data_IF_828697208541
#
_entry.id   IF_828697208541
#
_cell.length_a   1.000
_cell.length_b   1.000
_cell.length_c   1.000
_cell.angle_alpha   90.00
_cell.angle_beta   90.00
_cell.angle_gamma   90.00
#
_symmetry.space_group_name_H-M   'P 1'
#
loop_
_entity.id
_entity.type
_entity.pdbx_description
1 polymer ?
#
# COMPACT_ATOMS: atom_id res chain seq x y z
N UNK A 1 -17.06 31.12 12.50
CA UNK A 1 -15.79 31.46 12.68
C UNK A 1 -15.77 29.88 12.21
N UNK A 2 -15.83 28.89 10.26
CA UNK A 2 -15.42 27.54 10.47
C UNK A 2 -14.45 27.51 11.15
N UNK A 3 -14.93 26.10 12.45
CA UNK A 3 -14.10 25.51 13.32
C UNK A 3 -12.56 25.24 12.10
N UNK A 4 -11.51 25.25 12.52
CA UNK A 4 -10.00 24.76 11.72
C UNK A 4 -10.05 23.36 12.15
N UNK A 5 -9.89 22.27 10.77
CA UNK A 5 -9.59 20.99 10.91
C UNK A 5 -8.75 20.84 12.05
N UNK A 6 -8.54 19.56 12.59
CA UNK A 6 -7.61 19.08 13.79
C UNK A 6 -6.54 18.64 12.87
N UNK A 7 -5.48 18.98 13.34
CA UNK A 7 -3.71 18.13 12.86
C UNK A 7 -4.08 16.17 13.28
N UNK A 8 -4.66 16.13 14.25
CA UNK A 8 -5.70 14.82 14.13
C UNK A 8 -6.05 14.14 13.44
N UNK A 9 -7.26 14.75 12.72
CA UNK A 9 -7.95 13.75 11.88
C UNK A 9 -7.17 14.45 10.95
N UNK A 10 -6.71 15.12 10.44
CA UNK A 10 -5.87 15.07 8.88
C UNK A 10 -4.75 13.82 9.23
N UNK A 11 -4.05 13.46 10.24
CA UNK A 11 -2.98 12.40 10.88
C UNK A 11 -3.87 11.11 10.20
N UNK A 12 -5.33 11.06 10.51
CA UNK A 12 -5.87 9.74 10.93
C UNK A 12 -6.31 9.35 9.44
N UNK A 13 -6.73 10.32 8.51
CA UNK A 13 -6.91 10.53 6.93
C UNK A 13 -5.44 10.06 5.88
N UNK A 14 -4.01 10.34 6.35
CA UNK A 14 -3.64 10.44 6.08
C UNK A 14 -2.83 8.56 6.70
N UNK A 15 -3.11 8.27 7.80
CA UNK A 15 -3.11 6.78 8.24
C UNK A 15 -4.00 5.95 7.66
N UNK A 16 -5.24 6.34 7.15
CA UNK A 16 -6.20 5.54 6.72
C UNK A 16 -5.89 5.30 5.23
N UNK A 17 -4.86 6.02 4.10
CA UNK A 17 -4.96 5.78 3.05
C UNK A 17 -3.67 4.83 3.16
N UNK A 18 -2.71 4.99 4.06
CA UNK A 18 -1.70 3.95 4.42
C UNK A 18 -1.99 2.81 4.87
N UNK A 19 -3.15 2.28 5.35
CA UNK A 19 -3.04 1.30 6.59
C UNK A 19 -4.22 0.50 5.39
N UNK A 20 -3.86 -0.28 4.85
CA UNK A 20 -4.68 -1.34 4.02
C UNK A 20 -4.37 -2.47 3.41
N UNK A 21 -4.14 -2.78 2.26
CA UNK A 21 -3.87 -4.34 1.96
C UNK A 21 -2.03 -4.21 1.70
N UNK A 22 -1.49 -3.18 1.69
CA UNK A 22 -0.47 -3.13 1.69
C UNK A 22 0.41 -4.06 2.59
N UNK A 23 0.09 -3.20 4.09
CA UNK A 23 0.44 -3.94 5.29
C UNK A 23 0.65 -5.54 5.26
N UNK A 24 -0.55 -6.19 4.98
CA UNK A 24 -0.18 -7.30 4.74
C UNK A 24 0.27 -8.71 4.09
N UNK A 25 1.53 -7.99 3.25
CA UNK A 25 2.67 -8.50 2.73
C UNK A 25 3.77 -8.15 4.09
N UNK A 26 3.51 -7.26 4.60
CA UNK A 26 4.98 -6.89 5.31
C UNK A 26 5.38 -8.17 6.08
N UNK A 27 4.88 -8.94 6.49
CA UNK A 27 5.40 -9.60 7.73
C UNK A 27 6.06 -10.88 6.85
N UNK A 28 5.43 -11.60 5.41
CA UNK A 28 5.64 -12.53 4.41
C UNK A 28 6.83 -11.52 4.01
N UNK A 29 7.08 -9.85 3.42
CA UNK A 29 8.43 -9.59 3.12
C UNK A 29 9.36 -9.49 3.87
N UNK A 30 9.01 -9.32 5.48
CA UNK A 30 10.05 -9.13 6.19
C UNK A 30 10.41 -10.75 6.81
N UNK A 31 9.91 -12.14 6.35
CA UNK A 31 10.07 -13.17 7.40
C UNK A 31 11.82 -13.75 7.40
N UNK A 32 12.52 -13.29 6.17
CA UNK A 32 13.98 -13.32 6.15
C UNK A 32 14.54 -12.19 7.22
N UNK A 33 14.03 -11.16 7.38
CA UNK A 33 14.81 -10.02 7.91
C UNK A 33 14.31 -10.00 9.44
N UNK A 34 13.45 -10.82 9.60
CA UNK A 34 12.48 -11.09 10.94
C UNK A 34 12.88 -9.55 11.53
N UNK A 35 12.06 -9.91 13.12
CA UNK A 35 11.88 -8.59 13.86
C UNK A 35 12.17 -7.36 13.60
N UNK A 36 13.65 -7.33 14.03
CA UNK A 36 14.68 -6.10 13.69
C UNK A 36 14.72 -5.43 12.97
N UNK A 37 15.56 -5.87 11.78
CA UNK A 37 15.73 -6.13 10.53
C UNK A 37 14.46 -5.48 9.47
N UNK A 38 13.36 -5.87 9.85
CA UNK A 38 11.95 -6.09 9.49
C UNK A 38 11.57 -4.43 10.02
N UNK A 39 11.64 -4.42 11.58
CA UNK A 39 11.59 -2.87 11.61
C UNK A 39 12.52 -1.78 11.52
N UNK A 40 13.52 -1.88 11.12
CA UNK A 40 14.86 -1.20 10.99
C UNK A 40 14.23 -0.34 9.57
N UNK A 41 13.97 -1.32 8.21
CA UNK A 41 13.59 -1.03 6.79
C UNK A 41 12.17 -0.45 6.94
N UNK A 42 11.28 -1.00 7.80
CA UNK A 42 10.19 0.25 8.00
C UNK A 42 9.88 1.45 8.86
N UNK A 43 10.85 1.39 9.35
CA UNK A 43 11.20 3.06 10.08
C UNK A 43 11.91 3.68 8.97
N UNK A 44 12.68 3.14 8.04
CA UNK A 44 13.57 4.32 7.20
C UNK A 44 13.05 4.41 6.10
N UNK A 45 11.90 3.12 5.75
CA UNK A 45 10.96 4.01 4.56
C UNK A 45 9.69 4.77 4.98
N UNK A 46 9.32 4.45 6.46
CA UNK A 46 8.22 5.90 6.43
C UNK A 46 8.90 7.33 6.52
N UNK A 47 10.46 7.19 7.22
CA UNK A 47 11.16 8.32 7.19
C UNK A 47 11.74 9.04 5.50
N UNK A 48 12.02 8.45 4.92
CA UNK A 48 12.13 8.67 3.45
C UNK A 48 10.56 8.98 2.92
N UNK A 49 9.56 8.44 2.79
CA UNK A 49 8.47 8.02 2.42
C UNK A 49 7.81 10.00 3.04
N UNK A 50 8.01 10.00 4.52
CA UNK A 50 7.64 11.30 5.05
C UNK A 50 8.17 12.68 4.76
N UNK A 51 9.42 12.53 4.39
CA UNK A 51 10.30 13.83 3.71
C UNK A 51 9.74 13.75 2.41
N UNK A 52 9.59 12.71 1.59
CA UNK A 52 9.03 12.99 0.44
C UNK A 52 8.07 13.63 0.05
N UNK A 53 6.79 12.88 1.05
CA UNK A 53 5.39 13.76 1.30
C UNK A 53 5.89 15.43 1.64
N UNK A 54 7.06 15.55 2.69
CA UNK A 54 6.71 17.21 2.57
C UNK A 54 7.60 18.02 1.28
N UNK A 55 8.75 17.68 0.71
CA UNK A 55 9.18 17.76 -0.45
C UNK A 55 8.01 17.98 -1.32
N UNK A 56 6.87 17.28 -1.62
CA UNK A 56 5.93 17.53 -2.33
C UNK A 56 4.96 18.30 -1.81
N UNK A 57 4.99 18.72 -1.32
CA UNK A 57 4.22 19.69 -0.47
C UNK A 57 4.51 21.64 -0.68
N UNK A 58 6.29 21.51 -0.27
CA UNK A 58 6.91 22.43 -0.50
C UNK A 58 7.19 22.92 -2.22
N UNK A 59 6.67 22.07 -3.01
CA UNK A 59 6.69 21.87 -4.34
C UNK A 59 5.17 22.60 -4.78
N UNK A 60 3.78 21.55 -3.88
CA UNK A 60 3.23 23.14 -3.92
C UNK A 60 2.57 24.25 -3.36
N UNK A 61 3.44 24.86 -2.83
CA UNK A 61 3.63 25.68 -2.58
C UNK A 61 3.01 26.88 -2.98
N UNK A 62 3.92 26.59 -4.21
CA UNK A 62 4.21 27.68 -5.44
C UNK A 62 3.31 28.26 -6.34
N UNK A 63 1.80 26.70 -6.38
CA UNK A 63 0.59 26.38 -6.68
C UNK A 63 -0.53 26.92 -6.01
N UNK A 64 -1.69 27.48 -6.27
CA UNK A 64 -2.88 27.20 -6.20
C UNK A 64 -3.22 26.06 -5.51
N UNK A 65 -4.18 26.23 -4.27
CA UNK A 65 -4.61 25.30 -3.47
C UNK A 65 -4.80 24.16 -4.03
N UNK A 66 -5.64 23.91 -5.18
CA UNK A 66 -6.30 23.04 -6.26
C UNK A 66 -5.67 22.68 -7.18
N UNK A 67 -3.98 23.20 -7.56
CA UNK A 67 -3.25 22.21 -8.22
C UNK A 67 -3.09 20.78 -8.26
N UNK A 68 -3.55 19.98 -9.23
CA UNK A 68 -3.32 18.46 -9.33
C UNK A 68 -1.78 18.21 -9.36
N UNK A 69 -1.05 17.27 -9.29
CA UNK A 69 -0.22 16.39 -9.35
C UNK A 69 0.49 16.65 -11.09
N UNK A 70 -0.37 15.82 -11.97
CA UNK A 70 -0.59 16.45 -13.13
C UNK A 70 0.07 17.81 -13.62
N UNK A 71 -0.80 18.46 -13.33
CA UNK A 71 -0.61 20.51 -13.42
C UNK A 71 0.79 20.19 -13.00
N UNK A 72 1.22 20.43 -11.76
CA UNK A 72 2.68 20.72 -11.35
C UNK A 72 3.70 20.10 -11.94
N UNK A 73 3.78 18.93 -12.31
CA UNK A 73 4.49 17.89 -12.85
C UNK A 73 4.79 18.65 -14.25
N UNK A 74 3.55 18.83 -15.11
CA UNK A 74 3.79 19.21 -16.44
C UNK A 74 4.52 20.80 -16.26
N UNK A 75 4.34 21.56 -15.92
CA UNK A 75 4.42 22.67 -15.69
C UNK A 75 5.99 23.02 -15.60
N UNK A 76 6.62 22.10 -14.02
CA UNK A 76 7.90 22.06 -13.25
C UNK A 76 8.81 21.48 -14.12
N UNK A 77 8.11 19.86 -15.46
CA UNK A 77 8.94 19.11 -15.46
C UNK A 77 8.91 19.03 -16.79
N UNK A 78 7.99 19.71 -17.60
CA UNK A 78 7.84 19.21 -18.98
C UNK A 78 6.85 18.21 -19.42
N UNK A 79 6.19 17.81 -20.43
CA UNK A 79 4.59 17.23 -20.93
C UNK A 79 5.64 15.48 -20.98
N UNK A 80 6.40 15.44 -21.19
CA UNK A 80 7.40 13.96 -21.17
C UNK A 80 7.29 13.64 -19.94
N UNK A 81 8.14 14.19 -18.61
CA UNK A 81 8.50 13.31 -17.79
C UNK A 81 6.95 13.53 -17.08
N UNK A 82 5.42 14.08 -17.36
CA UNK A 82 4.46 14.37 -16.26
C UNK A 82 3.78 13.07 -17.47
N UNK A 83 4.23 12.67 -18.60
CA UNK A 83 3.59 11.36 -19.19
C UNK A 83 3.85 10.29 -18.62
N UNK A 84 5.03 9.64 -18.23
CA UNK A 84 5.98 8.72 -17.61
C UNK A 84 5.26 8.59 -15.99
N UNK A 85 5.28 9.67 -15.64
CA UNK A 85 4.76 10.07 -13.94
C UNK A 85 3.14 9.36 -14.23
N UNK A 86 2.04 9.70 -15.28
CA UNK A 86 0.70 9.20 -14.87
C UNK A 86 0.69 7.85 -15.49
N UNK A 87 1.45 7.26 -16.42
CA UNK A 87 2.14 6.01 -16.74
C UNK A 87 1.92 5.29 -15.16
N UNK A 88 3.30 5.93 -15.00
CA UNK A 88 3.74 5.03 -13.90
C UNK A 88 2.33 5.23 -12.17
N UNK A 89 1.39 5.68 -12.31
CA UNK A 89 0.94 5.72 -11.58
C UNK A 89 -0.48 4.39 -11.99
N UNK A 90 -0.37 4.63 -12.93
CA UNK A 90 -1.64 4.22 -13.46
C UNK A 90 -1.59 2.55 -13.80
N UNK A 91 -0.20 2.22 -13.75
CA UNK A 91 0.63 0.61 -13.75
C UNK A 91 0.41 0.24 -12.30
N UNK A 92 0.98 0.96 -11.38
CA UNK A 92 0.38 1.03 -9.80
C UNK A 92 -0.53 0.63 -9.89
N UNK A 93 -1.67 1.51 -9.79
CA UNK A 93 -3.33 1.06 -9.77
C UNK A 93 -3.76 -0.29 -10.65
N UNK A 94 -2.81 -0.34 -11.46
CA UNK A 94 -3.93 -1.72 -12.32
C UNK A 94 -2.98 -2.95 -11.55
N UNK A 95 -2.04 -2.91 -11.17
CA UNK A 95 -1.41 -4.20 -10.89
C UNK A 95 -1.35 -3.77 -9.31
N UNK A 96 -2.12 -3.10 -8.53
CA UNK A 96 -2.54 -3.54 -7.03
C UNK A 96 -4.27 -3.62 -7.40
N UNK A 97 -5.19 -3.22 -7.97
CA UNK A 97 -6.07 -4.15 -8.47
C UNK A 97 -6.35 -5.65 -8.72
N UNK A 98 -4.90 -6.18 -9.81
CA UNK A 98 -4.66 -7.30 -10.10
C UNK A 98 -4.61 -8.35 -8.25
N UNK A 99 -3.42 -7.45 -7.88
CA UNK A 99 -2.87 -8.10 -6.24
C UNK A 99 -4.29 -8.23 -5.18
N UNK A 100 -4.58 -7.57 -5.62
CA UNK A 100 -6.42 -7.48 -3.91
C UNK A 100 -6.93 -8.47 -4.45
N UNK A 101 -7.35 -8.36 -5.80
CA UNK A 101 -8.03 -9.25 -6.89
C UNK A 101 -7.93 -11.10 -6.39
N UNK A 102 -6.98 -11.50 -6.43
CA UNK A 102 -5.79 -12.79 -5.98
C UNK A 102 -6.04 -12.99 -4.76
N UNK A 103 -5.57 -12.09 -3.68
CA UNK A 103 -5.31 -12.23 -2.68
C UNK A 103 -6.82 -12.63 -1.70
N UNK A 104 -7.90 -11.24 -2.81
CA UNK A 104 -9.21 -11.60 -1.98
C UNK A 104 -10.26 -13.12 -2.70
N UNK A 105 -10.09 -13.38 -3.65
CA UNK A 105 -9.95 -14.78 -4.19
C UNK A 105 -9.49 -16.28 -3.53
N UNK A 106 -8.52 -16.09 -3.04
CA UNK A 106 -8.06 -17.20 -2.39
C UNK A 106 -8.25 -16.64 -0.73
N UNK A 107 -8.52 -15.60 -0.03
CA UNK A 107 -9.21 -15.61 1.11
C UNK A 107 -11.00 -16.36 1.39
N UNK A 108 -11.81 -15.83 0.66
CA UNK A 108 -12.95 -16.07 0.49
C UNK A 108 -12.89 -17.50 -0.26
N UNK A 109 -11.94 -18.19 -1.03
CA UNK A 109 -12.39 -20.11 -1.57
C UNK A 109 -11.55 -20.65 0.03
N UNK A 110 -10.92 -20.05 0.45
CA UNK A 110 -10.33 -21.08 1.98
C UNK A 110 -11.67 -21.02 2.77
N UNK A 111 -12.31 -19.90 3.19
CA UNK A 111 -13.55 -19.40 3.82
C UNK A 111 -14.61 -20.69 3.76
N UNK A 112 -14.76 -20.50 2.26
CA UNK A 112 -15.84 -21.39 1.74
C UNK A 112 -16.14 -22.87 1.54
N UNK A 113 -14.46 -23.29 1.71
CA UNK A 113 -13.95 -24.89 1.18
C UNK A 113 -14.38 -25.64 2.27
N UNK A 114 -14.77 -25.43 2.98
CA UNK A 114 -15.66 -26.87 4.18
C UNK A 114 -17.12 -26.44 3.99
N UNK A 115 -17.77 -25.38 3.30
CA UNK A 115 -18.78 -25.94 2.93
C UNK A 115 -19.54 -26.42 1.45
N UNK A 116 -18.51 -25.70 0.50
CA UNK A 116 -18.57 -25.95 -0.66
C UNK A 116 -17.10 -25.61 -1.50
N UNK A 117 -17.01 -26.82 -1.71
CA UNK A 117 -15.42 -27.39 -2.79
C UNK A 117 -15.57 -26.93 -4.01
N UNK A 118 -15.09 -26.07 -4.85
CA UNK A 118 -15.18 -25.56 -6.26
C UNK A 118 -14.19 -26.04 -7.15
N UNK A 119 -13.60 -27.15 -6.40
CA UNK A 119 -12.16 -27.51 -7.44
C UNK A 119 -11.62 -26.53 -8.13
N UNK A 120 -10.75 -27.19 -8.71
CA UNK A 120 -9.25 -26.67 -9.29
C UNK A 120 -9.64 -25.08 -10.01
N UNK A 121 -10.98 -24.33 -9.77
CA UNK A 121 -11.65 -23.28 -10.20
C UNK A 121 -11.99 -22.22 -9.31
N UNK A 122 -11.74 -22.57 -7.94
CA UNK A 122 -12.72 -22.08 -7.11
C UNK A 122 -11.67 -20.77 -6.56
N UNK A 123 -10.72 -20.60 -7.10
CA UNK A 123 -10.06 -19.28 -7.04
C UNK A 123 -10.50 -18.22 -8.28
N UNK A 124 -10.80 -18.86 -9.46
CA UNK A 124 -11.42 -17.73 -10.65
C UNK A 124 -12.57 -17.11 -10.17
N UNK A 125 -13.20 -18.21 -9.61
CA UNK A 125 -14.86 -18.15 -9.46
C UNK A 125 -15.14 -16.88 -7.95
N UNK A 126 -13.73 -17.06 -7.11
CA UNK A 126 -14.04 -16.24 -6.36
C UNK A 126 -13.91 -15.11 -6.32
N UNK A 127 -12.66 -14.90 -7.12
CA UNK A 127 -11.94 -13.78 -7.64
C UNK A 127 -12.85 -12.74 -8.43
N UNK A 128 -13.73 -13.88 -9.40
CA UNK A 128 -14.55 -13.12 -10.31
C UNK A 128 -15.67 -12.63 -9.76
N UNK A 129 -16.25 -13.48 -8.74
CA UNK A 129 -17.48 -12.68 -7.94
C UNK A 129 -17.24 -11.43 -7.12
N UNK A 130 -15.90 -11.35 -6.22
CA UNK A 130 -15.34 -10.48 -5.83
C UNK A 130 -15.36 -9.17 -6.09
N UNK A 131 -14.64 -9.44 -7.42
CA UNK A 131 -14.30 -7.85 -8.60
C UNK A 131 -15.53 -7.53 -8.88
N UNK A 132 -16.55 -8.42 -9.57
CA UNK A 132 -18.60 -7.85 -10.33
C UNK A 132 -19.33 -7.29 -9.48
N UNK A 133 -19.24 -8.17 -8.02
CA UNK A 133 -19.52 -7.80 -6.39
C UNK A 133 -18.77 -5.91 -5.95
N UNK A 134 -17.97 -6.13 -5.50
CA UNK A 134 -17.37 -5.10 -5.61
C UNK A 134 -16.89 -3.61 -6.59
N UNK A 135 -16.73 -3.74 -7.45
CA UNK A 135 -16.50 -2.94 -8.93
C UNK A 135 -17.94 -2.40 -9.03
N UNK A 136 -19.12 -3.12 -8.96
CA UNK A 136 -20.41 -2.33 -8.99
C UNK A 136 -20.23 -0.90 -7.95
N UNK A 137 -19.81 -0.75 -7.32
CA UNK A 137 -20.01 -0.04 -6.39
C UNK A 137 -19.24 1.23 -6.91
N UNK A 138 -18.32 0.83 -7.33
CA UNK A 138 -17.50 2.19 -8.18
C UNK A 138 -18.16 2.48 -9.75
N UNK A 139 -18.64 1.55 -10.20
CA UNK A 139 -19.55 1.84 -11.30
C UNK A 139 -20.87 2.45 -11.49
N UNK A 140 -21.01 2.39 -10.03
CA UNK A 140 -23.00 2.71 -9.70
C UNK A 140 -22.89 4.31 -8.97
N UNK A 141 -21.82 4.68 -8.39
CA UNK A 141 -21.38 6.22 -8.00
C UNK A 141 -20.73 6.23 -6.76
N UNK A 142 -19.34 7.47 -6.88
CA UNK A 142 -18.86 7.68 -6.09
C UNK A 142 -18.97 7.86 -5.26
N UNK A 143 -20.19 8.53 -4.56
CA UNK A 143 -20.98 8.39 -3.33
C UNK A 143 -21.15 7.48 -2.44
N UNK A 144 -21.33 6.50 -3.30
CA UNK A 144 -21.76 4.67 -2.33
C UNK A 144 -20.81 4.51 -2.06
N UNK A 145 -19.24 4.27 -2.93
CA UNK A 145 -17.79 4.26 -2.42
C UNK A 145 -17.49 5.32 -0.97
N UNK A 146 -17.78 6.41 -1.01
CA UNK A 146 -17.78 7.37 0.60
C UNK A 146 -18.09 6.45 1.05
N UNK A 147 -19.76 6.57 0.97
CA UNK A 147 -20.32 5.78 2.32
C UNK A 147 -19.58 4.22 2.99
N UNK A 148 -19.34 3.24 1.80
CA UNK A 148 -18.61 2.19 1.98
C UNK A 148 -17.26 2.34 2.93
N UNK A 149 -16.80 2.66 1.93
CA UNK A 149 -15.26 3.26 2.71
C UNK A 149 -15.09 3.93 4.22
N UNK A 150 -16.12 4.79 4.52
CA UNK A 150 -16.52 4.68 5.77
C UNK A 150 -16.63 3.89 6.47
N UNK A 151 -17.52 2.83 6.12
CA UNK A 151 -17.83 1.69 7.27
C UNK A 151 -17.12 0.00 7.54
N UNK A 152 -15.97 0.61 5.97
CA UNK A 152 -15.05 -0.74 6.06
C UNK A 152 -13.91 -0.13 6.76
N UNK A 153 -13.78 1.18 7.20
CA UNK A 153 -12.86 1.79 7.76
C UNK A 153 -13.25 1.63 9.76
N UNK A 154 -14.19 1.80 9.76
CA UNK A 154 -14.58 1.34 11.53
C UNK A 154 -14.77 -0.12 11.74
N UNK A 155 -15.32 -1.19 10.42
CA UNK A 155 -15.20 -2.40 10.58
C UNK A 155 -13.58 -2.63 10.68
N UNK A 156 -12.75 -2.41 9.59
CA UNK A 156 -11.22 -2.46 9.97
C UNK A 156 -10.71 -2.65 11.29
N UNK A 157 -10.73 -1.47 12.16
CA UNK A 157 -10.73 -0.80 12.80
C UNK A 157 -10.76 -2.00 14.03
N UNK A 158 -12.43 -2.20 14.71
CA UNK A 158 -13.10 -3.15 15.55
C UNK A 158 -11.95 -4.69 15.22
N UNK A 159 -11.99 -5.10 13.90
CA UNK A 159 -11.33 -6.44 14.07
C UNK A 159 -9.91 -6.67 14.23
N UNK A 160 -9.07 -5.36 13.65
CA UNK A 160 -7.60 -5.29 13.69
C UNK A 160 -7.45 -5.07 15.44
N UNK A 161 -7.96 -4.27 15.96
CA UNK A 161 -8.06 -4.36 17.43
C UNK A 161 -8.24 -6.02 18.14
N UNK A 162 -9.44 -6.66 17.49
CA UNK A 162 -9.54 -8.04 18.20
C UNK A 162 -8.63 -8.87 17.75
N UNK A 163 -8.40 -8.50 16.35
CA UNK A 163 -7.29 -9.84 16.35
C UNK A 163 -5.78 -9.57 16.80
N UNK A 164 -5.63 -7.99 16.82
CA UNK A 164 -4.19 -7.85 18.16
C UNK A 164 -4.27 -8.21 18.81
N UNK A 165 -4.91 -8.27 19.78
CA UNK A 165 -5.19 -8.42 21.19
C UNK A 165 -5.42 -10.33 21.59
N UNK A 166 -5.68 -10.88 20.57
CA UNK A 166 -6.07 -12.19 20.50
C UNK A 166 -4.63 -12.90 20.27
N UNK A 167 -3.89 -12.19 19.21
CA UNK A 167 -2.41 -12.54 18.80
C UNK A 167 -1.27 -12.23 19.85
N UNK A 168 -0.96 -10.64 20.24
CA UNK A 168 -0.48 -10.73 21.67
C UNK A 168 -0.32 -11.02 22.48
N UNK A 169 -1.50 -12.34 23.54
CA UNK A 169 -1.92 -13.14 24.39
C UNK A 169 -0.94 -13.83 24.33
N UNK A 170 -0.79 -14.89 22.94
CA UNK A 170 -0.05 -15.68 23.00
C UNK A 170 1.64 -15.72 22.22
N UNK A 171 1.76 -14.63 22.71
CA UNK A 171 3.48 -13.69 21.68
C UNK A 171 4.24 -14.39 22.61
N UNK A 172 4.97 -15.35 21.57
CA UNK A 172 6.38 -16.01 22.42
C UNK A 172 7.28 -15.00 22.39
N UNK A 173 8.68 -14.63 23.18
CA UNK A 173 9.89 -13.90 23.00
C UNK A 173 10.88 -14.63 21.95
N UNK A 174 10.33 -16.00 22.47
CA UNK A 174 11.60 -16.90 21.89
C UNK A 174 11.15 -16.88 20.00
N UNK A 175 10.59 -17.03 19.54
CA UNK A 175 9.89 -16.94 18.38
C UNK A 175 9.43 -15.35 17.85
N UNK A 176 9.54 -14.61 18.73
CA UNK A 176 9.41 -12.99 18.38
C UNK A 176 10.95 -13.14 17.67
N UNK A 177 12.15 -13.00 18.55
CA UNK A 177 13.41 -12.70 18.32
C UNK A 177 14.74 -14.13 17.82
N UNK A 178 14.06 -15.31 17.34
CA UNK A 178 13.95 -15.82 16.75
C UNK A 178 15.24 -17.14 17.31
N UNK A 179 15.23 -17.07 18.83
CA UNK A 179 16.17 -17.08 19.84
C UNK A 179 16.38 -18.93 19.84
N UNK A 180 17.75 -19.02 19.34
CA UNK A 180 17.95 -20.61 19.01
C UNK A 180 18.05 -20.96 17.21
N UNK A 181 17.38 -20.35 16.32
CA UNK A 181 17.60 -20.11 14.96
C UNK A 181 19.05 -20.29 14.73
N UNK A 182 18.63 -21.04 13.15
CA UNK A 182 19.56 -21.66 12.51
C UNK A 182 21.13 -20.37 11.61
N UNK A 183 20.10 -19.54 11.37
CA UNK A 183 20.95 -18.92 10.67
C UNK A 183 20.73 -17.01 11.17
N UNK A 184 21.91 -16.58 11.38
CA UNK A 184 23.08 -15.58 12.27
C UNK A 184 22.40 -14.17 11.76
N UNK A 185 22.76 -14.38 10.21
CA UNK A 185 22.52 -13.38 9.08
C UNK A 185 21.15 -12.58 8.67
N UNK A 186 19.98 -12.07 8.98
CA UNK A 186 19.15 -11.45 8.72
C UNK A 186 19.23 -10.65 8.06
N UNK A 187 20.25 -9.28 8.39
CA UNK A 187 20.30 -8.08 7.90
C UNK A 187 20.57 -8.37 6.21
N UNK A 188 21.13 -9.20 5.95
CA UNK A 188 20.95 -9.64 4.16
C UNK A 188 19.62 -9.65 3.29
N UNK A 189 18.89 -10.06 4.10
CA UNK A 189 17.29 -9.90 3.54
C UNK A 189 16.33 -9.03 4.05
N UNK A 190 16.76 -7.67 4.60
CA UNK A 190 15.86 -6.36 5.28
C UNK A 190 15.92 -5.73 3.73
N UNK A 191 17.06 -5.99 2.69
CA UNK A 191 17.12 -4.69 1.77
C UNK A 191 15.84 -5.32 0.82
N UNK A 192 15.38 -6.79 0.40
CA UNK A 192 13.94 -7.04 -0.13
C UNK A 192 12.71 -6.84 0.37
N UNK A 193 12.80 -5.97 1.70
CA UNK A 193 11.53 -5.40 2.01
C UNK A 193 11.11 -4.16 1.53
N UNK A 194 12.02 -3.28 1.14
CA UNK A 194 11.83 -2.08 0.56
C UNK A 194 10.70 -1.86 -0.44
N UNK A 195 10.65 -2.39 -1.49
CA UNK A 195 9.62 -2.39 -2.39
C UNK A 195 8.37 -3.00 -1.67
N UNK A 196 8.11 -3.25 -1.17
CA UNK A 196 6.49 -3.92 -0.24
C UNK A 196 6.84 -2.59 0.61
N UNK A 197 7.15 -2.27 1.35
CA UNK A 197 7.31 -1.68 2.32
C UNK A 197 7.20 -0.02 1.75
N UNK A 198 7.31 0.27 0.77
CA UNK A 198 7.64 1.66 0.19
C UNK A 198 5.90 1.81 -0.57
N UNK A 199 5.33 0.63 -0.71
CA UNK A 199 3.62 0.27 -1.23
C UNK A 199 3.33 0.93 -0.36
N UNK A 200 3.39 0.26 0.61
CA UNK A 200 2.46 0.24 2.31
C UNK A 200 2.57 2.16 2.49
N UNK A 201 3.75 2.46 2.42
CA UNK A 201 3.46 3.98 2.70
C UNK A 201 2.94 4.76 1.88
N UNK A 202 2.59 4.82 0.85
CA UNK A 202 1.91 5.27 -0.80
C UNK A 202 0.76 6.38 -0.72
N UNK A 203 1.04 7.33 0.30
CA UNK A 203 -0.35 8.46 0.54
C UNK A 203 0.45 9.62 -0.11
N UNK A 204 1.08 10.07 -1.27
CA UNK A 204 1.29 10.83 -1.67
C UNK A 204 0.10 11.69 -2.88
N UNK A 205 -0.57 10.89 -3.30
CA UNK A 205 -1.53 11.39 -3.97
C UNK A 205 -2.56 11.87 -3.12
N UNK A 206 -2.69 12.15 -1.98
CA UNK A 206 -2.82 13.07 -0.91
C UNK A 206 -2.68 14.09 -0.39
N UNK A 207 -1.46 14.29 -0.63
CA UNK A 207 -0.85 15.75 -0.04
C UNK A 207 -0.94 16.70 -0.83
N UNK A 208 -1.54 16.90 -1.70
CA UNK A 208 -2.54 18.19 -2.71
C UNK A 208 -3.65 18.11 -1.14
N UNK A 209 -4.62 17.29 -1.39
CA UNK A 209 -5.82 17.33 -0.96
C UNK A 209 -5.29 17.80 1.10
N UNK A 210 -4.78 17.36 1.48
CA UNK A 210 -4.51 17.97 2.85
C UNK A 210 -3.43 19.16 2.48
N UNK A 211 -2.92 19.57 1.82
CA UNK A 211 -2.64 20.84 1.87
C UNK A 211 -4.33 22.13 1.34
N UNK A 212 -5.26 21.73 0.66
CA UNK A 212 -6.25 21.70 0.73
C UNK A 212 -7.02 22.29 1.67
N UNK A 213 -7.24 20.92 2.43
CA UNK A 213 -7.84 21.00 3.63
C UNK A 213 -7.44 21.88 4.66
N UNK A 214 -6.25 22.07 4.99
CA UNK A 214 -5.96 22.79 6.06
C UNK A 214 -5.80 24.17 5.11
N UNK A 215 -5.43 24.58 4.14
CA UNK A 215 -5.42 25.83 3.35
C UNK A 215 -4.05 26.66 3.86
N UNK A 216 -3.04 25.87 4.21
CA UNK A 216 -1.38 25.85 4.81
C UNK A 216 -1.02 25.32 4.65
N UNK A 217 0.56 25.05 4.37
CA UNK A 217 1.35 23.56 4.29
C UNK A 217 1.78 23.15 5.66
N UNK A 218 1.88 23.70 6.51
CA UNK A 218 2.31 23.80 8.13
C UNK A 218 1.67 22.80 8.90
N UNK A 219 0.21 22.53 8.77
CA UNK A 219 -0.52 21.86 8.84
C UNK A 219 -0.51 20.56 8.37
N UNK A 220 -1.00 20.84 7.30
CA UNK A 220 -0.79 19.77 6.24
C UNK A 220 1.14 18.76 6.74
N UNK A 221 1.92 19.24 6.88
CA UNK A 221 3.29 18.90 6.98
C UNK A 221 3.23 17.76 8.69
N UNK A 222 2.95 18.38 9.69
CA UNK A 222 2.24 17.57 10.72
C UNK A 222 1.11 16.81 10.76
N UNK A 223 0.09 16.68 9.87
CA UNK A 223 -0.89 15.89 9.38
C UNK A 223 0.28 14.77 9.40
N UNK A 224 0.42 14.57 7.79
CA UNK A 224 1.42 14.04 7.48
C UNK A 224 2.61 13.20 7.99
N UNK A 225 3.24 13.54 8.81
CA UNK A 225 3.85 13.21 10.16
C UNK A 225 3.23 12.23 10.77
N UNK A 226 2.21 13.31 11.47
CA UNK A 226 0.89 12.11 12.36
C UNK A 226 0.35 10.80 12.05
N UNK A 227 0.19 10.91 10.35
CA UNK A 227 -0.35 9.81 9.83
C UNK A 227 0.61 8.69 9.29
N UNK A 228 1.87 8.87 9.06
CA UNK A 228 2.84 7.98 8.97
C UNK A 228 3.04 7.55 9.92
N UNK A 229 3.35 8.12 11.13
CA UNK A 229 3.42 7.49 12.77
C UNK A 229 2.47 6.60 13.02
N UNK A 230 1.19 7.19 13.33
CA UNK A 230 0.49 5.83 13.04
C UNK A 230 0.67 4.59 11.96
N UNK A 231 0.78 5.14 10.90
CA UNK A 231 0.64 3.73 9.92
C UNK A 231 2.17 3.21 10.01
N UNK A 232 3.40 3.81 10.97
CA UNK A 232 4.32 3.10 11.31
C UNK A 232 3.97 1.97 12.47
N UNK A 233 3.67 2.67 13.64
CA UNK A 233 2.74 1.50 14.88
C UNK A 233 2.38 1.17 14.41
N UNK A 234 1.18 0.98 13.54
CA UNK A 234 0.35 -0.08 13.20
C UNK A 234 1.22 -1.37 12.50
N UNK A 235 1.98 -1.02 11.45
CA UNK A 235 2.33 -1.62 10.68
C UNK A 235 3.74 -2.72 11.65
N UNK A 236 4.36 -1.82 12.85
CA UNK A 236 5.53 -2.35 13.49
C UNK A 236 4.31 -3.46 14.66
N UNK A 237 3.29 -3.18 14.84
CA UNK A 237 2.48 -4.06 16.05
C UNK A 237 2.01 -5.25 15.32
N UNK A 238 2.01 -5.17 13.88
CA UNK A 238 0.48 -6.18 13.10
C UNK A 238 2.03 -7.60 12.63
N UNK A 239 3.72 -6.76 11.91
CA UNK A 239 4.56 -7.66 12.12
C UNK A 239 5.17 -8.45 13.29
N UNK A 240 5.14 -7.63 14.31
CA UNK A 240 5.47 -8.05 15.96
C UNK A 240 4.72 -9.51 16.30
N UNK A 241 3.51 -8.81 16.25
CA UNK A 241 2.26 -10.13 16.76
C UNK A 241 2.36 -11.52 15.73
N UNK A 242 2.46 -11.03 14.36
CA UNK A 242 2.87 -12.33 13.38
C UNK A 242 3.91 -13.16 13.90
N UNK A 243 5.01 -12.38 14.32
CA UNK A 243 6.71 -12.92 14.16
C UNK A 243 6.54 -13.55 15.45
N UNK A 244 5.79 -12.96 16.16
CA UNK A 244 5.77 -13.64 17.69
C UNK A 244 4.81 -15.06 18.11
N UNK A 245 4.05 -15.27 16.89
CA UNK A 245 2.84 -16.28 16.89
C UNK A 245 3.48 -17.78 15.93
N UNK A 246 4.00 -16.99 14.59
CA UNK A 246 4.27 -18.00 13.62
C UNK A 246 6.37 -18.04 13.17
N UNK A 247 6.60 -19.25 14.19
CA UNK A 247 7.93 -19.18 13.57
C UNK A 247 8.43 -18.90 12.27
N UNK A 248 10.07 -19.02 12.23
CA UNK A 248 10.33 -18.51 11.43
C UNK A 248 10.40 -19.55 9.99
N UNK A 249 10.74 -20.91 10.28
CA UNK A 249 10.78 -21.71 9.51
C UNK A 249 9.49 -21.94 8.79
N UNK A 250 8.03 -21.81 9.48
CA UNK A 250 6.72 -21.67 9.22
C UNK A 250 6.73 -20.90 7.50
N UNK A 251 7.43 -20.07 7.75
CA UNK A 251 6.81 -19.22 6.10
C UNK A 251 7.33 -19.80 5.15
N UNK A 252 8.53 -21.19 5.09
CA UNK A 252 8.51 -22.03 3.92
C UNK A 252 7.32 -22.02 2.76
N UNK A 253 6.17 -22.73 3.48
CA UNK A 253 5.23 -22.81 2.39
C UNK A 253 4.73 -21.61 1.71
N UNK A 254 4.42 -20.05 2.33
CA UNK A 254 4.31 -18.94 1.85
C UNK A 254 5.25 -18.69 0.86
N UNK A 255 6.44 -19.05 0.78
CA UNK A 255 7.29 -18.13 -0.24
C UNK A 255 7.11 -19.51 -1.21
N UNK A 256 7.07 -20.28 -0.89
CA UNK A 256 6.72 -21.56 -2.00
C UNK A 256 5.28 -21.45 -3.10
N UNK A 257 4.60 -20.37 -2.61
CA UNK A 257 2.99 -19.78 -2.56
C UNK A 257 3.01 -18.50 -3.57
N UNK A 258 4.85 -18.20 -3.81
CA UNK A 258 4.92 -16.60 -4.45
C UNK A 258 4.48 -15.60 -3.56
N UNK A 259 4.18 -15.96 -1.98
CA UNK A 259 4.10 -14.82 -0.95
C UNK A 259 2.51 -14.76 -1.20
N UNK A 260 1.54 -15.47 -1.16
CA UNK A 260 0.24 -15.51 -1.25
C UNK A 260 -0.22 -15.47 0.67
N UNK A 261 -1.16 -14.34 0.41
CA UNK A 261 -1.90 -14.27 1.72
C UNK A 261 -2.91 -15.07 2.48
N UNK A 262 -3.67 -15.40 1.67
CA UNK A 262 -4.56 -16.29 1.89
C UNK A 262 -3.25 -18.02 3.10
N UNK A 263 -2.08 -17.93 2.27
CA UNK A 263 -1.48 -19.11 2.34
C UNK A 263 -0.78 -18.84 3.98
N UNK A 264 -0.35 -17.31 4.48
CA UNK A 264 -0.08 -16.78 5.54
C UNK A 264 -0.87 -16.93 6.75
N UNK A 265 -2.58 -16.53 6.08
CA UNK A 265 -3.53 -16.37 7.12
C UNK A 265 -3.47 -18.38 7.20
N UNK A 266 -3.68 -18.92 6.74
CA UNK A 266 -3.94 -20.12 6.86
C UNK A 266 -2.72 -20.95 8.24
N UNK A 267 -1.51 -20.47 7.50
CA UNK A 267 -0.32 -20.70 8.43
C UNK A 267 -0.75 -20.56 9.85
N UNK A 268 -0.80 -19.19 10.01
CA UNK A 268 -1.01 -18.85 11.64
C UNK A 268 -2.50 -19.32 11.64
N UNK A 269 -3.64 -19.15 11.05
CA UNK A 269 -4.79 -20.26 11.74
C UNK A 269 -4.55 -21.61 12.28
N UNK A 270 -3.15 -22.50 11.75
CA UNK A 270 -2.54 -23.61 11.83
C UNK A 270 -1.67 -23.59 13.75
N UNK A 271 -1.42 -22.49 14.02
CA UNK A 271 -0.65 -21.93 15.39
C UNK A 271 -1.57 -21.30 16.57
N UNK A 272 -2.60 -20.88 16.07
CA UNK A 272 -3.96 -19.90 17.00
C UNK A 272 -5.07 -20.92 17.23
N UNK A 273 -5.21 -21.19 18.97
CA UNK A 273 -6.48 -21.98 19.05
C UNK A 273 -7.58 -21.33 19.32
N UNK A 274 -7.89 -19.78 19.32
CA UNK A 274 -9.41 -19.37 19.36
C UNK A 274 -9.92 -19.16 17.62
N UNK A 275 -11.19 -19.60 17.57
CA UNK A 275 -11.64 -19.58 16.27
C UNK A 275 -12.25 -18.16 16.18
N UNK A 276 -12.27 -17.33 17.19
CA UNK A 276 -12.78 -16.05 16.92
C UNK A 276 -11.84 -15.21 16.41
N UNK A 277 -10.46 -15.47 17.34
CA UNK A 277 -9.14 -14.65 16.39
C UNK A 277 -8.82 -14.93 15.09
N UNK A 278 -8.92 -16.22 14.41
CA UNK A 278 -8.81 -16.70 13.04
C UNK A 278 -9.93 -16.16 12.07
N UNK A 279 -11.40 -15.81 12.89
CA UNK A 279 -12.37 -15.20 11.90
C UNK A 279 -12.35 -13.54 11.92
N UNK A 280 -11.22 -13.26 13.30
CA UNK A 280 -11.67 -11.69 12.86
C UNK A 280 -10.45 -11.57 12.28
N UNK A 281 -8.92 -12.00 11.91
CA UNK A 281 -8.12 -12.09 11.14
C UNK A 281 -8.26 -11.50 9.86
N UNK A 282 -9.10 -13.16 9.28
CA UNK A 282 -9.50 -12.98 8.02
C UNK A 282 -10.36 -11.75 7.92
N UNK A 283 -11.69 -11.56 8.79
CA UNK A 283 -12.38 -10.66 7.96
C UNK A 283 -11.69 -8.82 8.44
N UNK A 284 -10.72 -8.90 9.06
CA UNK A 284 -9.64 -8.07 9.10
C UNK A 284 -8.79 -7.50 7.34
N UNK A 285 -8.09 -8.75 7.06
CA UNK A 285 -7.46 -8.55 5.86
C UNK A 285 -8.78 -8.49 4.54
N UNK A 286 -9.63 -8.76 4.77
CA UNK A 286 -10.61 -9.16 3.85
C UNK A 286 -11.10 -7.77 3.66
N UNK A 287 -11.16 -6.93 4.69
CA UNK A 287 -11.98 -5.48 4.86
C UNK A 287 -10.63 -4.71 4.33
N UNK A 288 -9.65 -4.76 4.54
CA UNK A 288 -8.48 -3.99 4.51
C UNK A 288 -8.17 -4.20 3.02
N UNK A 289 -8.48 -5.32 2.03
CA UNK A 289 -8.45 -5.54 0.61
C UNK A 289 -9.43 -4.82 0.05
N UNK A 290 -10.11 -4.96 0.61
CA UNK A 290 -11.47 -3.93 0.23
C UNK A 290 -11.84 -3.04 -0.08
N UNK A 291 -11.51 -2.49 1.08
CA UNK A 291 -10.90 -0.99 1.26
C UNK A 291 -9.75 0.27 -0.14
N UNK A 292 -9.20 -1.23 -0.05
CA UNK A 292 -7.85 -0.80 -0.58
C UNK A 292 -8.09 -1.05 -2.37
N UNK A 293 -9.39 -2.28 -2.47
CA UNK A 293 -9.31 -2.46 -3.94
C UNK A 293 -10.39 -0.88 -4.20
N UNK A 294 -11.57 -1.05 -3.68
CA UNK A 294 -12.76 0.14 -4.30
C UNK A 294 -11.67 1.81 -3.76
N UNK A 295 -10.84 1.86 -3.07
CA UNK A 295 -10.00 3.06 -3.16
C UNK A 295 -9.23 3.20 -4.75
N UNK A 296 -8.31 2.17 -4.60
CA UNK A 296 -7.70 2.33 -6.02
C UNK A 296 -8.68 2.12 -7.23
N UNK A 297 -9.24 0.85 -7.16
CA UNK A 297 -10.48 1.00 -8.52
C UNK A 297 -10.96 2.34 -8.76
N UNK A 298 -11.66 3.19 -7.63
CA UNK A 298 -12.60 4.25 -8.20
C UNK A 298 -11.19 5.56 -8.78
N UNK A 299 -10.01 5.78 -8.46
CA UNK A 299 -8.82 6.03 -9.03
C UNK A 299 -8.41 6.09 -10.23
N UNK A 300 -8.52 4.58 -10.51
CA UNK A 300 -8.04 4.00 -11.99
C UNK A 300 -9.52 4.46 -12.57
N UNK A 301 -10.08 4.12 -12.29
CA UNK A 301 -11.79 4.07 -13.03
C UNK A 301 -12.21 5.97 -12.93
N UNK A 302 -11.59 6.87 -12.82
CA UNK A 302 -12.14 8.19 -12.83
C UNK A 302 -10.93 8.60 -13.68
N UNK A 303 -9.41 7.97 -13.30
CA UNK A 303 -8.23 8.45 -14.22
C UNK A 303 -8.20 8.01 -15.63
N UNK A 304 -9.28 6.56 -16.11
CA UNK A 304 -9.47 6.02 -17.36
C UNK A 304 -10.36 6.67 -18.08
N UNK A 305 -11.23 6.97 -17.44
CA UNK A 305 -12.47 7.90 -18.30
C UNK A 305 -12.11 9.23 -18.79
N UNK A 306 -11.28 10.23 -17.92
CA UNK A 306 -10.46 11.14 -18.48
C UNK A 306 -9.50 11.05 -19.28
N UNK A 307 -8.65 9.87 -19.60
CA UNK A 307 -7.62 9.20 -20.42
C UNK A 307 -8.41 9.12 -21.92
N UNK A 308 -9.42 8.29 -21.26
CA UNK A 308 -10.34 7.98 -23.25
C UNK A 308 -11.63 9.15 -23.24
N UNK A 309 -11.90 9.97 -22.94
CA UNK A 309 -12.93 10.69 -22.89
C UNK A 309 -14.17 10.50 -22.86
N UNK A 310 -14.09 9.54 -21.57
CA UNK A 310 -15.71 8.43 -21.58
C UNK A 310 -16.89 9.82 -20.55
N UNK A 311 -17.78 9.57 -21.20
CA UNK A 311 -18.46 10.60 -20.39
C UNK A 311 -19.21 10.06 -19.26
N UNK A 312 -19.98 10.75 -18.20
CA UNK A 312 -20.76 10.12 -17.03
C UNK A 312 -22.33 9.77 -17.55
N UNK A 313 -22.14 8.89 -18.73
CA UNK A 313 -23.76 8.35 -19.01
C UNK A 313 -23.57 6.97 -18.79
N UNK A 314 -24.46 6.12 -18.39
CA UNK A 314 -24.36 4.34 -18.31
C UNK A 314 -23.36 3.57 -19.04
N UNK A 315 -23.20 4.47 -20.54
CA UNK A 315 -22.29 3.89 -21.40
C UNK A 315 -21.24 3.89 -21.31
N UNK A 316 -20.87 5.38 -20.87
CA UNK A 316 -19.43 6.03 -20.40
C UNK A 316 -18.78 5.04 -19.49
N UNK A 317 -19.61 5.24 -18.15
CA UNK A 317 -19.10 4.42 -17.32
C UNK A 317 -18.75 2.70 -17.39
N UNK A 318 -19.88 2.30 -18.30
CA UNK A 318 -19.80 0.47 -18.58
C UNK A 318 -18.15 0.78 -19.27
N UNK A 319 -17.87 1.31 -19.91
CA UNK A 319 -16.60 1.71 -20.81
C UNK A 319 -15.51 1.21 -19.58
N UNK A 320 -15.85 2.47 -19.12
CA UNK A 320 -14.68 2.70 -18.10
C UNK A 320 -14.32 1.71 -16.79
N UNK A 321 -15.08 1.03 -16.56
CA UNK A 321 -15.53 0.00 -15.70
C UNK A 321 -14.61 -1.37 -16.62
N UNK A 322 -15.12 -1.53 -17.93
CA UNK A 322 -14.42 -2.88 -18.16
C UNK A 322 -12.66 -2.71 -18.24
N UNK A 323 -12.86 -1.52 -19.10
CA UNK A 323 -11.29 -0.93 -19.07
C UNK A 323 -10.19 -0.81 -17.57
N UNK A 324 -11.22 -0.64 -16.55
CA UNK A 324 -10.25 -0.05 -14.93
C UNK A 324 -10.55 -2.05 -14.96
N UNK A 325 -11.49 -3.14 -14.50
CA UNK A 325 -11.21 -4.38 -13.50
C UNK A 325 -11.12 -5.48 -14.71
N UNK A 326 -11.28 -5.30 -15.77
CA UNK A 326 -11.36 -6.96 -16.74
C UNK A 326 -10.10 -7.10 -16.58
N UNK A 327 -9.05 -6.14 -17.34
CA UNK A 327 -7.49 -6.46 -17.45
C UNK A 327 -6.87 -7.18 -16.26
N UNK A 328 -7.30 -6.22 -14.56
CA UNK A 328 -6.73 -7.22 -13.54
C UNK A 328 -7.00 -8.18 -13.31
N UNK A 329 -8.63 -8.74 -13.47
CA UNK A 329 -9.20 -10.06 -13.27
C UNK A 329 -8.69 -10.90 -14.32
N UNK A 330 -8.32 -10.57 -15.24
CA UNK A 330 -8.17 -11.77 -16.08
C UNK A 330 -6.91 -12.06 -15.98
N UNK A 331 -5.69 -11.10 -15.63
CA UNK A 331 -4.74 -11.33 -15.13
C UNK A 331 -4.76 -12.46 -13.57
N UNK A 332 -5.76 -11.78 -12.95
CA UNK A 332 -5.97 -12.84 -11.35
C UNK A 332 -6.21 -14.35 -11.87
N UNK A 333 -7.05 -14.24 -12.89
CA UNK A 333 -7.22 -15.80 -13.52
C UNK A 333 -5.93 -16.59 -13.88
N UNK A 334 -5.11 -15.68 -14.89
CA UNK A 334 -4.12 -16.29 -15.53
C UNK A 334 -2.59 -16.54 -14.71
N UNK A 335 -3.15 -15.83 -13.87
CA UNK A 335 -1.36 -15.73 -12.89
C UNK A 335 -1.91 -15.97 -11.95
N UNK A 336 -2.68 -16.71 -10.93
CA UNK A 336 -3.17 -16.68 -9.54
C UNK A 336 -2.22 -16.46 -8.46
N UNK A 337 -1.25 -16.46 -8.21
CA UNK A 337 -0.11 -16.68 -7.64
C UNK A 337 0.37 -15.34 -7.73
N UNK A 338 1.06 -14.58 -6.43
CA UNK A 338 1.53 -13.14 -6.72
C UNK A 338 1.08 -11.87 -6.20
N UNK A 339 0.63 -11.79 -5.18
CA UNK A 339 0.08 -11.19 -3.89
C UNK A 339 1.21 -10.19 -3.25
N UNK A 340 2.30 -11.06 -2.68
CA UNK A 340 3.32 -9.81 -2.91
C UNK A 340 4.43 -9.15 -3.72
N UNK A 341 4.72 -10.27 -5.20
CA UNK A 341 5.43 -9.80 -5.98
C UNK A 341 4.60 -8.65 -6.71
N UNK A 342 3.34 -8.48 -6.53
CA UNK A 342 2.63 -7.46 -7.24
C UNK A 342 2.81 -6.64 -6.48
N UNK A 343 2.73 -6.16 -5.03
CA UNK A 343 2.62 -4.97 -4.10
C UNK A 343 4.34 -4.82 -4.52
N UNK A 344 5.79 -5.89 -4.60
CA UNK A 344 6.63 -5.33 -5.05
C UNK A 344 7.09 -4.64 -6.42
N UNK A 345 6.32 -5.17 -7.37
CA UNK A 345 6.04 -4.35 -8.96
C UNK A 345 5.64 -2.57 -8.74
N UNK A 346 4.27 -2.68 -7.81
CA UNK A 346 3.80 -1.28 -7.30
C UNK A 346 4.69 -0.66 -6.58
N UNK A 347 5.49 -0.71 -5.65
CA UNK A 347 6.50 -0.19 -5.25
C UNK A 347 7.55 0.32 -5.56
N UNK A 348 8.27 -0.94 -6.84
CA UNK A 348 9.02 -0.12 -7.65
C UNK A 348 8.88 0.95 -8.65
N UNK A 349 7.88 1.12 -9.30
CA UNK A 349 7.18 1.65 -10.11
C UNK A 349 6.85 2.99 -9.25
N UNK A 350 5.83 2.62 -7.92
CA UNK A 350 6.22 3.55 -7.16
C UNK A 350 6.88 4.88 -7.11
N UNK A 351 8.50 4.32 -6.74
CA UNK A 351 9.34 5.17 -6.62
C UNK A 351 9.37 6.72 -7.26
N UNK A 352 9.20 6.53 -8.64
CA UNK A 352 8.74 7.64 -10.00
C UNK A 352 7.71 8.64 -9.13
N UNK A 353 6.84 8.46 -8.76
CA UNK A 353 5.59 9.68 -8.26
C UNK A 353 5.93 9.70 -6.65
N UNK A 354 6.85 8.90 -6.28
CA UNK A 354 6.69 9.01 -4.23
C UNK A 354 7.77 9.14 -4.33
N UNK A 355 9.23 9.20 -4.58
CA UNK A 355 10.43 9.78 -4.33
C UNK A 355 11.14 10.41 -5.66
N UNK A 356 11.00 10.36 -6.83
CA UNK A 356 11.84 10.80 -8.07
C UNK A 356 11.31 12.10 -8.13
N UNK A 357 10.12 11.95 -8.37
CA UNK A 357 9.00 13.25 -9.18
C UNK A 357 9.46 14.44 -7.78
N UNK A 358 9.11 13.82 -6.55
CA UNK A 358 8.86 14.82 -5.79
C UNK A 358 10.11 15.49 -5.63
N UNK A 359 11.35 15.07 -4.96
CA UNK A 359 12.45 15.97 -5.76
C UNK A 359 13.13 16.52 -6.47
N UNK A 360 12.80 16.16 -7.61
CA UNK A 360 13.11 17.02 -9.12
C UNK A 360 11.81 18.40 -8.82
N UNK A 361 10.79 18.04 -8.46
CA UNK A 361 9.87 19.57 -8.18
C UNK A 361 10.55 20.40 -7.27
N UNK A 362 10.82 19.93 -6.06
CA UNK A 362 11.62 20.75 -5.25
C UNK A 362 12.47 21.59 -5.85
N UNK A 363 13.40 20.39 -6.38
CA UNK A 363 14.67 20.91 -6.98
C UNK A 363 14.61 22.13 -8.23
N UNK A 364 13.72 22.16 -9.19
CA UNK A 364 13.16 22.96 -10.41
C UNK A 364 12.30 24.23 -9.15
N UNK A 365 11.37 24.23 -8.46
CA UNK A 365 11.07 25.13 -7.75
C UNK A 365 12.02 25.91 -6.96
N UNK A 366 13.09 25.44 -6.25
CA UNK A 366 13.90 25.89 -5.62
C UNK A 366 14.83 27.08 -6.54
N UNK A 367 14.86 26.81 -7.56
CA UNK A 367 15.61 27.22 -8.59
C UNK A 367 14.99 28.59 -9.64
N UNK A 368 13.40 27.72 -9.35
CA UNK A 368 12.67 29.01 -9.93
C UNK A 368 12.45 30.61 -8.91
N UNK A 369 12.22 29.95 -8.17
CA UNK A 369 11.63 30.88 -7.04
C UNK A 369 12.50 30.63 -5.55
N UNK A 370 13.68 31.96 -5.26
CA UNK A 370 14.39 32.15 -4.41
C UNK A 370 13.79 32.01 -3.53
N UNK A 371 12.83 32.30 -2.62
CA UNK A 371 12.10 32.53 -1.56
C UNK A 371 10.78 31.57 -1.44
N UNK A 372 10.32 30.55 -0.73
CA UNK A 372 9.16 30.10 -1.05
C UNK A 372 9.15 30.64 1.07
N UNK A 373 7.68 30.23 1.43
CA UNK A 373 7.06 30.39 2.39
C UNK A 373 7.51 29.51 3.34
N UNK A 374 6.62 28.43 2.65
CA UNK A 374 7.43 26.90 3.36
C UNK A 374 8.51 26.16 2.42
N UNK A 375 9.27 26.04 3.34
CA UNK A 375 10.76 25.08 2.77
C UNK A 375 11.16 23.88 3.63
N UNK A 376 11.25 23.15 2.97
CA UNK A 376 11.67 21.59 4.01
C UNK A 376 13.37 21.75 4.37
N UNK A 377 13.63 21.73 5.75
CA UNK A 377 15.41 21.56 5.69
C UNK A 377 16.19 20.23 4.80
N UNK A 378 17.35 20.57 4.90
CA UNK A 378 18.15 19.31 4.61
C UNK A 378 18.93 20.02 2.78
N UNK A 379 18.31 20.96 2.43
CA UNK A 379 19.06 21.66 1.23
C UNK A 379 19.11 20.63 0.03
N UNK A 380 20.09 20.22 -0.55
CA UNK A 380 20.40 19.52 -1.55
C UNK A 380 20.64 17.69 -1.32
N UNK A 381 21.01 17.48 0.07
CA UNK A 381 21.41 16.71 0.29
C UNK A 381 19.94 16.00 0.59
N UNK A 382 18.99 16.23 0.92
CA UNK A 382 17.51 15.97 1.02
C UNK A 382 17.40 15.49 0.01
N UNK A 383 17.35 16.21 -1.29
CA UNK A 383 16.62 16.13 -2.61
C UNK A 383 17.55 14.97 -3.08
N UNK A 384 18.68 14.95 -3.27
CA UNK A 384 19.88 13.88 -3.35
C UNK A 384 19.35 12.54 -3.02
N UNK A 385 19.30 12.10 -1.35
CA UNK A 385 19.20 11.18 -0.99
C UNK A 385 17.54 10.22 -1.27
N UNK A 386 16.48 11.40 -0.97
CA UNK A 386 15.13 10.96 -1.36
C UNK A 386 15.28 10.16 -3.05
N UNK A 387 15.95 10.84 -4.16
CA UNK A 387 16.09 10.40 -5.50
C UNK A 387 16.90 8.88 -5.58
N UNK A 388 18.12 9.18 -4.79
CA UNK A 388 18.86 7.78 -4.38
C UNK A 388 18.12 7.07 -3.80
N UNK A 389 17.50 7.10 -2.87
CA UNK A 389 17.01 5.89 -2.00
C UNK A 389 15.42 5.48 -3.18
N UNK A 390 14.73 6.46 -3.74
CA UNK A 390 14.03 5.72 -4.97
C UNK A 390 14.75 4.74 -5.89
N UNK A 391 15.65 5.42 -6.58
CA UNK A 391 16.60 4.53 -7.21
C UNK A 391 17.00 3.29 -6.84
N UNK A 392 17.51 2.98 -5.53
CA UNK A 392 17.88 1.90 -4.46
C UNK A 392 16.44 0.77 -4.49
N UNK A 393 15.42 1.55 -4.24
CA UNK A 393 14.23 0.21 -4.18
C UNK A 393 14.25 0.03 -5.65
N UNK A 394 13.82 0.62 -7.09
CA UNK A 394 13.53 0.20 -8.03
C UNK A 394 14.81 -0.95 -8.19
N UNK A 395 15.82 -0.74 -8.05
CA UNK A 395 17.04 -1.54 -8.39
C UNK A 395 16.78 -2.87 -7.51
N UNK A 396 16.46 -2.55 -6.13
CA UNK A 396 16.63 -3.56 -5.42
C UNK A 396 15.27 -4.80 -5.54
N UNK A 397 14.02 -4.27 -6.46
CA UNK A 397 13.16 -4.84 -6.52
C UNK A 397 13.45 -6.21 -7.84
N UNK A 398 14.32 -5.12 -9.05
CA UNK A 398 14.67 -5.79 -10.16
C UNK A 398 15.76 -6.86 -10.02
N UNK A 399 16.56 -6.73 -9.15
CA UNK A 399 17.77 -7.62 -8.47
C UNK A 399 17.24 -9.22 -7.67
N UNK A 400 15.97 -8.32 -7.30
CA UNK A 400 15.30 -9.68 -6.38
C UNK A 400 14.15 -10.65 -7.35
N UNK A 401 13.80 -9.89 -8.65
CA UNK A 401 12.79 -10.45 -10.09
C UNK A 401 14.05 -11.40 -10.39
N UNK A 402 15.45 -11.12 -10.44
CA UNK A 402 16.49 -11.76 -11.23
C UNK A 402 16.77 -13.01 -10.39
N UNK A 403 16.53 -12.91 -8.93
CA UNK A 403 17.10 -13.82 -8.11
C UNK A 403 18.26 -13.78 -7.76
N UNK A 404 19.08 -12.08 -8.19
CA UNK A 404 20.14 -11.26 -7.35
C UNK A 404 20.72 -11.25 -6.36
N UNK A 405 19.48 -11.25 -5.07
CA UNK A 405 19.31 -11.32 -4.00
C UNK A 405 18.87 -12.42 -3.33
N UNK A 406 19.29 -12.30 -1.77
CA UNK A 406 19.22 -13.63 -0.96
C UNK A 406 18.11 -13.72 -0.80
N UNK A 407 17.24 -14.98 -0.99
CA UNK A 407 15.80 -15.11 -0.76
C UNK A 407 15.62 -15.96 0.42
N UNK A 408 14.87 -15.34 1.08
CA UNK A 408 14.74 -16.34 2.64
C UNK A 408 13.68 -17.80 2.31
N UNK A 409 13.95 -19.02 2.13
CA UNK A 409 13.04 -19.93 1.53
C UNK A 409 12.94 -21.43 3.19
N UNK A 410 12.83 -20.51 4.41
CA UNK A 410 12.18 -21.25 5.41
C UNK A 410 13.78 -21.80 5.94
#
# INVERSE_FOLDING_TARGET
MKKQPSIFGGACIIASVCVGAGMLGLPTSGAGAWTIWSAVAICLTMVVMTLSGWLLLEAYSTYDLRASFSTVTKDMLGSTINAINNLAVYFVGGILLYAYTTASGGIIENLIKPWIDLGSSGLAICSTIFVLVFSYFVWHSTRIVDRISVLLIVFMGITFVISIYGLAANISLDTLFDIGGKEGDYAKYAIGMFPVALTSFGYHHSVSSMRAYYGEEQKAKYAILGGTGIALTLYLIWVFVIFGNLPRDQFAPIWESDGNLDVLLNSLGNVIESNTVKQMINAFSIAAILSSFIGVGLGVFDYLADFFKFDDSKIGRTKSWIVTFFPPLIMSILFPLGFLKAIGYAGAVATIWTCIIPALLVYKSRKRHNTTEFRVGGGNGLIIFTVLFGVFVAIVHFLAMFNYLPSFKG
#
